data_IF_056803737129
#
_entry.id   IF_056803737129
#
_cell.length_a   1.000
_cell.length_b   1.000
_cell.length_c   1.000
_cell.angle_alpha   90.00
_cell.angle_beta   90.00
_cell.angle_gamma   90.00
#
_symmetry.space_group_name_H-M   'P 1'
#
loop_
_entity.id
_entity.type
_entity.pdbx_description
1 polymer ?
#
# COMPACT_ATOMS: atom_id res chain seq x y z
N UNK A 1 7.68 6.07 20.27
CA UNK A 1 8.58 6.87 19.26
C UNK A 1 8.65 6.07 17.82
N UNK A 2 9.06 5.00 18.00
CA UNK A 2 9.78 3.79 17.05
C UNK A 2 8.62 3.73 15.96
N UNK A 3 7.91 3.33 16.22
CA UNK A 3 6.47 3.10 15.39
C UNK A 3 5.99 3.74 14.52
N UNK A 4 5.69 5.01 15.08
CA UNK A 4 5.47 6.50 14.34
C UNK A 4 6.49 6.60 13.23
N UNK A 5 7.54 6.64 13.67
CA UNK A 5 9.06 7.07 12.86
C UNK A 5 9.21 6.09 11.86
N UNK A 6 8.38 4.79 11.96
CA UNK A 6 8.66 4.11 10.71
C UNK A 6 7.15 4.45 9.97
N UNK A 7 6.44 4.59 10.32
CA UNK A 7 4.92 4.88 9.54
C UNK A 7 5.47 6.15 8.77
N UNK A 8 6.13 7.20 8.97
CA UNK A 8 6.28 8.27 8.33
C UNK A 8 7.34 8.32 6.86
N UNK A 9 8.31 7.08 7.33
CA UNK A 9 9.28 6.88 6.55
C UNK A 9 8.75 6.10 5.34
N UNK A 10 7.31 5.87 5.10
CA UNK A 10 6.78 5.47 3.86
C UNK A 10 6.60 4.13 3.84
N UNK A 11 5.53 2.79 2.84
CA UNK A 11 5.40 2.32 2.91
C UNK A 11 6.63 1.22 1.88
N UNK A 12 7.46 2.46 1.00
CA UNK A 12 8.37 1.52 -0.15
C UNK A 12 9.69 1.52 0.91
N UNK A 13 9.12 1.90 1.96
CA UNK A 13 10.82 1.87 2.92
C UNK A 13 10.69 0.23 3.52
N UNK A 14 9.99 -0.31 3.42
CA UNK A 14 9.85 -1.53 3.70
C UNK A 14 10.16 -2.89 2.82
N UNK A 15 11.19 -3.59 3.54
CA UNK A 15 11.44 -5.18 2.69
C UNK A 15 10.37 -6.26 2.88
N UNK A 16 9.81 -6.47 2.38
CA UNK A 16 8.97 -7.72 2.14
C UNK A 16 9.18 -8.57 1.88
N UNK A 17 8.78 -10.00 2.94
CA UNK A 17 9.50 -11.28 2.91
C UNK A 17 8.79 -12.04 1.88
N UNK A 18 10.23 -13.21 1.41
CA UNK A 18 9.59 -13.42 -0.14
C UNK A 18 8.51 -14.76 0.05
N UNK A 19 7.81 -14.69 1.04
CA UNK A 19 6.23 -15.40 1.16
C UNK A 19 5.43 -15.00 0.81
N UNK A 20 5.58 -13.43 0.88
CA UNK A 20 4.11 -12.78 0.06
C UNK A 20 4.26 -12.69 -1.36
N UNK A 21 3.49 -12.50 -2.03
CA UNK A 21 3.63 -12.89 -3.86
C UNK A 21 4.51 -11.60 -4.09
N UNK A 22 4.63 -11.24 -5.64
CA UNK A 22 4.59 -9.77 -5.89
C UNK A 22 3.27 -8.87 -6.54
N UNK A 23 2.19 -9.36 -6.72
CA UNK A 23 0.98 -8.97 -6.61
C UNK A 23 0.25 -8.12 -5.02
N UNK A 24 1.11 -9.61 -3.97
CA UNK A 24 0.84 -8.76 -2.87
C UNK A 24 1.08 -8.09 -2.52
N UNK A 25 2.70 -7.79 -2.69
CA UNK A 25 3.65 -6.56 -2.27
C UNK A 25 2.70 -5.43 -3.30
N UNK A 26 2.37 -5.16 -4.16
CA UNK A 26 2.25 -4.07 -5.15
C UNK A 26 0.51 -4.04 -4.88
N UNK A 27 -0.43 -4.92 -4.05
CA UNK A 27 -1.34 -4.18 -3.67
C UNK A 27 -1.32 -3.71 -2.16
N UNK A 28 -0.74 -3.76 -1.48
CA UNK A 28 -0.20 -3.86 0.32
C UNK A 28 0.58 -2.39 -0.39
N UNK A 29 1.58 -2.06 -1.56
CA UNK A 29 2.30 -0.56 -1.41
C UNK A 29 1.29 0.51 -2.00
N UNK A 30 -0.05 0.10 -2.97
CA UNK A 30 -0.84 0.77 -3.48
C UNK A 30 -2.09 1.16 -2.37
N UNK A 31 -2.20 0.33 -1.07
CA UNK A 31 -3.16 0.66 -0.45
C UNK A 31 -2.65 1.81 0.81
N UNK A 32 -1.17 1.27 1.07
CA UNK A 32 -0.18 2.09 2.21
C UNK A 32 0.18 3.27 1.19
N UNK A 33 -0.34 4.16 0.57
CA UNK A 33 0.16 5.52 0.44
C UNK A 33 0.11 6.17 1.41
N UNK A 34 1.12 7.23 1.00
CA UNK A 34 1.68 7.90 2.34
C UNK A 34 0.54 9.24 1.91
N UNK A 35 0.55 9.78 0.61
CA UNK A 35 -0.72 10.60 0.26
C UNK A 35 -2.03 9.72 0.53
N UNK A 36 -3.21 10.00 1.32
CA UNK A 36 -4.33 9.67 1.57
C UNK A 36 -5.11 9.65 -0.08
N UNK A 37 -4.62 10.83 -0.86
CA UNK A 37 -5.50 10.99 -2.47
C UNK A 37 -4.86 9.96 -3.62
N UNK A 38 -3.91 9.09 -2.86
CA UNK A 38 -3.00 8.60 -4.07
C UNK A 38 -3.29 7.04 -3.64
N UNK A 39 -4.20 6.80 -2.47
CA UNK A 39 -4.49 5.48 -2.15
C UNK A 39 -5.53 4.37 -3.03
N UNK A 40 -5.38 3.52 -3.18
CA UNK A 40 -5.89 2.22 -3.93
C UNK A 40 -7.53 2.38 -3.52
N UNK A 41 -8.54 2.49 -3.84
CA UNK A 41 -9.88 2.74 -2.81
C UNK A 41 -10.43 3.90 -2.98
N UNK A 42 -9.46 5.23 -2.85
CA UNK A 42 -9.98 6.58 -2.89
C UNK A 42 -9.85 7.00 -4.52
N UNK A 43 -9.75 6.43 -5.12
CA UNK A 43 -9.83 6.94 -6.59
C UNK A 43 -11.18 7.10 -6.74
N UNK A 44 -11.73 7.44 -8.25
CA UNK A 44 -13.02 7.60 -9.23
C UNK A 44 -13.68 6.25 -9.02
N UNK A 45 -12.89 5.16 -9.21
CA UNK A 45 -13.76 3.95 -8.87
C UNK A 45 -13.90 3.51 -7.04
N UNK A 46 -13.38 4.00 -6.60
CA UNK A 46 -13.05 3.63 -5.14
C UNK A 46 -13.17 2.10 -4.68
N UNK A 47 -13.47 1.76 -4.26
CA UNK A 47 -13.84 -0.03 -3.90
C UNK A 47 -13.21 -1.24 -4.52
N UNK A 48 -13.86 -0.53 -6.14
CA UNK A 48 -13.83 -1.40 -7.48
C UNK A 48 -12.64 -1.82 -7.92
N UNK A 49 -11.64 -0.68 -7.83
CA UNK A 49 -10.20 -0.57 -8.37
C UNK A 49 -9.60 -1.48 -7.20
N UNK A 50 -9.89 -2.08 -6.22
CA UNK A 50 -9.63 -3.16 -4.91
C UNK A 50 -9.80 -4.11 -5.56
N UNK A 51 -11.10 -4.49 -5.77
CA UNK A 51 -11.44 -5.96 -6.14
C UNK A 51 -11.42 -6.50 -7.59
N UNK A 52 -10.63 -5.25 -8.47
CA UNK A 52 -10.31 -5.76 -9.87
C UNK A 52 -8.76 -5.13 -9.92
N UNK A 53 -7.44 -5.33 -8.98
CA UNK A 53 -6.29 -5.32 -8.42
C UNK A 53 -6.06 -7.15 -9.00
N UNK A 54 -4.92 -6.89 -9.36
CA UNK A 54 -4.54 -8.47 -9.86
C UNK A 54 -2.98 -9.19 -9.16
#
# INVERSE_FOLDING_TARGET
MRTYNMILKGIDSIDFPRSISREGVDLIKKLCRDNPAERLGYQKRGIDDIKSHE
#
